data_IF_390497914258
#
_entry.id   IF_390497914258
#
_cell.length_a   1.000
_cell.length_b   1.000
_cell.length_c   1.000
_cell.angle_alpha   90.00
_cell.angle_beta   90.00
_cell.angle_gamma   90.00
#
_symmetry.space_group_name_H-M   'P 1'
#
loop_
_entity.id
_entity.type
_entity.pdbx_description
1 polymer ?
#
# COMPACT_ATOMS: atom_id res chain seq x y z
N UNK A 1 10.29 19.02 -3.61
CA UNK A 1 9.97 17.58 -3.83
C UNK A 1 10.64 16.66 -3.55
N UNK A 2 10.75 15.50 -2.83
CA UNK A 2 12.09 14.54 -2.97
C UNK A 2 11.02 12.91 -3.74
N UNK A 3 11.64 12.62 -4.03
CA UNK A 3 11.41 11.12 -5.08
C UNK A 3 12.46 9.93 -4.36
N UNK A 4 12.04 8.81 -3.98
CA UNK A 4 11.89 7.31 -3.46
C UNK A 4 11.62 6.02 -4.10
N UNK A 5 12.59 5.22 -4.50
CA UNK A 5 12.11 4.20 -4.82
C UNK A 5 11.98 2.92 -3.76
N UNK A 6 11.45 2.79 -3.40
CA UNK A 6 11.46 1.55 -2.00
C UNK A 6 11.79 0.25 -2.32
N UNK A 7 12.73 -0.53 -1.55
CA UNK A 7 13.58 -1.45 -1.99
C UNK A 7 12.91 -2.51 -1.06
N UNK A 8 11.76 -2.40 -1.11
CA UNK A 8 10.59 -3.47 -0.59
C UNK A 8 9.55 -3.87 -0.92
N UNK A 9 9.11 -5.06 -0.79
CA UNK A 9 7.96 -5.89 -1.71
C UNK A 9 6.75 -6.10 -0.31
N UNK A 10 7.02 -5.83 0.82
CA UNK A 10 5.28 -5.91 1.56
C UNK A 10 4.71 -4.82 1.63
N UNK A 11 3.76 -5.09 1.47
CA UNK A 11 2.19 -4.20 0.57
C UNK A 11 1.78 -3.83 2.18
N UNK A 12 1.99 -3.99 3.51
CA UNK A 12 1.94 -3.53 4.58
C UNK A 12 2.80 -2.74 4.96
N UNK A 13 4.16 -2.78 4.56
CA UNK A 13 5.00 -1.50 4.95
C UNK A 13 4.81 -0.52 3.96
N UNK A 14 4.51 -0.74 2.77
CA UNK A 14 5.00 -0.15 1.81
C UNK A 14 3.09 1.33 1.91
N UNK A 15 2.20 0.38 2.16
CA UNK A 15 0.73 1.21 2.81
C UNK A 15 1.00 2.07 3.76
N UNK A 16 2.02 1.88 5.07
CA UNK A 16 2.52 2.31 5.74
C UNK A 16 3.18 3.17 5.94
N UNK A 17 4.04 3.16 4.91
CA UNK A 17 4.46 4.68 4.80
C UNK A 17 3.90 5.55 4.05
N UNK A 18 3.27 5.22 2.63
CA UNK A 18 2.40 6.06 2.12
C UNK A 18 1.55 7.23 3.14
N UNK A 19 0.84 6.40 3.74
CA UNK A 19 -0.05 6.75 4.71
C UNK A 19 0.65 8.05 5.95
N UNK A 20 2.02 7.31 6.36
CA UNK A 20 2.61 8.05 7.79
C UNK A 20 3.03 9.50 6.59
N UNK A 21 3.54 9.28 5.41
CA UNK A 21 4.41 10.53 4.60
C UNK A 21 3.51 11.38 4.35
N UNK A 22 1.80 10.87 3.85
CA UNK A 22 0.96 11.34 3.93
C UNK A 22 0.44 12.44 5.03
N UNK A 23 0.02 11.93 6.31
CA UNK A 23 -0.31 12.25 7.15
C UNK A 23 0.27 13.15 8.24
N UNK A 24 1.84 12.90 8.17
CA UNK A 24 2.19 13.01 9.34
C UNK A 24 3.74 14.25 9.34
N UNK A 25 3.54 14.77 7.98
CA UNK A 25 4.59 15.44 7.27
C UNK A 25 3.96 16.72 6.31
N UNK A 26 4.77 17.44 5.55
CA UNK A 26 4.33 18.75 5.12
C UNK A 26 5.00 18.87 4.18
N UNK A 27 5.74 17.41 3.64
CA UNK A 27 6.70 17.59 2.34
C UNK A 27 6.10 16.86 1.78
N UNK A 28 6.32 16.94 0.11
CA UNK A 28 5.73 16.54 -0.91
C UNK A 28 6.63 15.32 -1.39
N UNK A 29 6.29 14.11 -1.77
CA UNK A 29 6.78 13.23 -1.81
C UNK A 29 6.18 12.33 -3.13
N UNK A 30 7.34 11.69 -4.14
CA UNK A 30 6.88 10.49 -5.30
C UNK A 30 8.15 9.34 -4.65
N UNK A 31 6.90 8.66 -4.41
CA UNK A 31 7.20 6.95 -4.28
C UNK A 31 6.70 6.53 -5.47
N UNK A 32 7.84 5.40 -5.67
CA UNK A 32 7.23 4.22 -6.75
C UNK A 32 8.11 2.99 -5.90
N UNK A 33 6.69 1.56 -5.61
CA UNK A 33 7.00 0.80 -5.06
C UNK A 33 6.29 -0.57 -5.99
N UNK A 34 6.65 -1.52 -5.80
CA UNK A 34 5.95 -2.52 -6.17
C UNK A 34 5.61 -3.53 -4.86
N UNK A 35 4.52 -4.32 -4.63
CA UNK A 35 4.19 -5.35 -3.47
C UNK A 35 4.54 -6.67 -4.44
N UNK A 36 4.72 -7.57 -3.91
CA UNK A 36 4.07 -8.76 -3.60
C UNK A 36 2.88 -9.26 -4.07
N UNK A 37 2.42 -10.50 -4.23
CA UNK A 37 1.11 -11.08 -4.83
C UNK A 37 0.92 -10.40 -3.70
N UNK A 38 -0.50 -9.42 -3.83
CA UNK A 38 -1.59 -8.81 -3.07
C UNK A 38 -3.03 -8.61 -3.48
N UNK A 39 -3.84 -8.56 -2.30
CA UNK A 39 -4.99 -7.91 -2.91
C UNK A 39 -4.79 -6.56 -2.00
N UNK A 40 -5.42 -5.23 -2.27
CA UNK A 40 -5.47 -4.15 -1.72
C UNK A 40 -6.73 -4.15 -2.21
N UNK A 41 -7.72 -3.48 -0.75
CA UNK A 41 -9.12 -3.15 -1.09
C UNK A 41 -8.97 -1.97 -0.37
N UNK A 42 -10.41 -1.51 -0.81
CA UNK A 42 -10.58 0.01 -0.82
C UNK A 42 -11.13 -0.30 0.96
N UNK A 43 -11.40 1.27 1.51
CA UNK A 43 -11.47 1.23 2.79
C UNK A 43 -12.86 0.92 2.90
N UNK A 44 -13.70 0.86 2.46
CA UNK A 44 -15.34 0.76 2.00
C UNK A 44 -16.03 -0.35 1.48
N UNK A 45 -15.34 -1.41 0.81
CA UNK A 45 -15.08 -2.49 0.17
C UNK A 45 -15.44 -3.47 1.57
N UNK A 46 -16.37 -4.72 1.09
CA UNK A 46 -16.57 -5.99 1.97
C UNK A 46 -15.81 -6.97 1.34
N UNK A 47 -14.35 -7.55 1.69
CA UNK A 47 -13.51 -8.18 1.73
C UNK A 47 -13.99 -9.58 0.84
N UNK A 48 -15.13 -10.15 1.82
CA UNK A 48 -15.84 -11.17 1.03
C UNK A 48 -16.57 -11.44 -0.04
N UNK A 49 -16.86 -9.82 -0.76
CA UNK A 49 -17.45 -9.97 -1.87
C UNK A 49 -16.09 -9.74 -3.06
N UNK A 50 -14.96 -9.28 -2.53
CA UNK A 50 -14.12 -8.79 -3.30
C UNK A 50 -13.13 -9.96 -3.74
N UNK A 51 -12.96 -10.90 -3.44
CA UNK A 51 -11.79 -12.08 -2.98
C UNK A 51 -12.16 -13.03 -2.97
N UNK A 52 -11.96 -14.39 -3.68
CA UNK A 52 -11.68 -15.63 -3.16
C UNK A 52 -10.65 -15.94 -2.26
N UNK A 53 -11.56 -15.87 -0.42
CA UNK A 53 -10.22 -15.72 0.36
C UNK A 53 -9.83 -17.02 0.59
N UNK A 54 -10.94 -18.29 0.08
CA UNK A 54 -9.63 -19.42 0.06
C UNK A 54 -8.64 -19.52 -0.95
N UNK A 55 -8.22 -18.92 -2.01
CA UNK A 55 -7.45 -18.78 -3.00
C UNK A 55 -6.27 -17.39 -2.49
N UNK A 56 -6.62 -16.65 -1.78
CA UNK A 56 -5.81 -15.36 -1.10
C UNK A 56 -5.00 -15.73 -0.31
N UNK A 57 -4.70 -16.96 -0.33
CA UNK A 57 -3.72 -17.22 1.69
C UNK A 57 -1.88 -16.90 0.54
#
# INVERSE_FOLDING_TARGET
MSGALLNTHDPFFNLALEDHLLHNTREEYFLLYVNDPSVVVGRHQVIFREVNIFEAE
#
